data_IF_181821359702
#
_entry.id   IF_181821359702
#
_cell.length_a   1.000
_cell.length_b   1.000
_cell.length_c   1.000
_cell.angle_alpha   90.00
_cell.angle_beta   90.00
_cell.angle_gamma   90.00
#
_symmetry.space_group_name_H-M   'P 1'
#
loop_
_entity.id
_entity.type
_entity.pdbx_description
1 polymer ?
#
# COMPACT_ATOMS: atom_id res chain seq x y z
N UNK A 1 16.65 6.33 3.15
CA UNK A 1 15.74 5.54 3.36
C UNK A 1 15.19 6.52 4.44
N UNK A 2 14.37 7.20 4.81
CA UNK A 2 13.92 8.05 5.74
C UNK A 2 13.55 7.21 7.27
N UNK A 3 14.67 6.97 8.04
CA UNK A 3 14.46 6.65 9.32
C UNK A 3 13.53 6.82 10.01
N UNK A 4 13.66 8.35 9.91
CA UNK A 4 12.85 9.04 11.13
C UNK A 4 10.97 8.47 10.37
N UNK A 5 10.79 8.52 9.67
CA UNK A 5 9.49 8.08 9.23
C UNK A 5 9.38 7.10 9.39
N UNK A 6 10.07 5.75 9.25
CA UNK A 6 9.50 4.65 9.51
C UNK A 6 9.58 4.56 11.17
N UNK A 7 10.33 5.46 11.83
CA UNK A 7 10.85 4.72 12.91
C UNK A 7 9.28 5.43 13.61
N UNK A 8 8.57 6.26 13.51
CA UNK A 8 7.47 6.76 14.19
C UNK A 8 6.08 6.78 13.94
N UNK A 9 6.06 5.59 12.44
CA UNK A 9 4.63 5.46 11.82
C UNK A 9 4.61 4.00 12.54
N UNK A 10 3.01 3.96 12.94
CA UNK A 10 2.61 2.80 13.54
C UNK A 10 3.16 1.41 12.98
N UNK A 11 3.54 0.11 13.58
CA UNK A 11 3.52 -1.08 13.01
C UNK A 11 2.38 -1.75 12.73
N UNK A 12 1.81 -1.65 13.05
CA UNK A 12 0.36 -2.17 12.67
C UNK A 12 -0.22 -1.83 11.75
N UNK A 13 -0.57 -1.00 11.65
CA UNK A 13 -0.50 0.39 10.33
C UNK A 13 0.41 -0.03 9.25
N UNK A 14 1.49 -0.71 9.35
CA UNK A 14 2.62 -0.61 8.05
C UNK A 14 2.74 -2.51 7.60
N UNK A 15 2.17 -3.20 8.62
CA UNK A 15 2.11 -3.91 8.36
C UNK A 15 0.41 -4.21 7.56
N UNK A 16 -0.76 -3.72 8.15
CA UNK A 16 -1.82 -3.94 7.14
C UNK A 16 -1.59 -2.73 5.57
N UNK A 17 -0.62 -2.11 5.26
CA UNK A 17 -0.18 -1.74 4.14
C UNK A 17 0.05 -2.47 3.22
N UNK A 18 1.14 -2.96 3.99
CA UNK A 18 1.82 -3.80 3.02
C UNK A 18 1.28 -5.48 2.81
N UNK A 19 0.34 -5.95 3.57
CA UNK A 19 -0.63 -6.82 3.65
C UNK A 19 -1.84 -6.66 1.99
N UNK A 20 -2.09 -5.72 2.06
CA UNK A 20 -3.01 -4.99 1.31
C UNK A 20 -2.11 -4.80 -0.41
N UNK A 21 -1.22 -4.71 -0.29
CA UNK A 21 -0.29 -4.08 -1.43
C UNK A 21 -0.19 -6.13 -1.70
N UNK A 22 0.85 -6.34 -1.05
CA UNK A 22 1.03 -7.76 -1.64
C UNK A 22 -0.32 -8.58 -1.91
N UNK A 23 -1.14 -8.28 -1.70
CA UNK A 23 -2.66 -9.03 -1.72
C UNK A 23 -3.31 -8.76 -3.16
N UNK A 24 -3.10 -7.14 -3.23
CA UNK A 24 -4.18 -6.56 -4.66
C UNK A 24 -2.68 -6.97 -6.18
N UNK A 25 -1.27 -7.22 -5.48
CA UNK A 25 -0.55 -7.06 -6.60
C UNK A 25 0.57 -7.89 -6.48
N UNK A 26 -0.12 -9.08 -5.77
CA UNK A 26 0.36 -10.46 -5.73
C UNK A 26 2.34 -10.00 -5.76
N UNK A 27 2.99 -9.26 -5.40
CA UNK A 27 4.14 -8.76 -4.93
C UNK A 27 4.85 -9.36 -3.46
N UNK A 28 5.74 -9.55 -3.85
CA UNK A 28 6.44 -10.47 -2.35
C UNK A 28 6.73 -9.53 -1.35
N UNK A 29 6.23 -10.07 0.20
CA UNK A 29 6.23 -8.98 1.20
C UNK A 29 7.31 -8.20 1.23
N UNK A 30 8.60 -8.71 1.35
CA UNK A 30 10.20 -8.38 1.43
C UNK A 30 9.93 -7.01 0.48
N UNK A 31 9.99 -7.20 -0.89
CA UNK A 31 9.97 -6.09 -1.77
C UNK A 31 9.00 -5.10 -1.81
N UNK A 32 7.94 -5.07 -1.31
CA UNK A 32 6.71 -4.05 -0.32
C UNK A 32 7.67 -3.53 0.53
N UNK A 33 8.46 -4.08 1.62
CA UNK A 33 9.14 -3.42 3.10
C UNK A 33 10.15 -2.80 2.58
N UNK A 34 11.29 -3.39 1.56
CA UNK A 34 12.01 -2.23 1.04
C UNK A 34 11.45 -1.33 0.52
N UNK A 35 10.41 -0.53 0.16
CA UNK A 35 10.17 0.46 -0.45
C UNK A 35 10.31 1.23 0.78
N UNK A 36 10.73 2.75 -0.17
CA UNK A 36 10.63 4.55 0.82
C UNK A 36 8.65 4.25 0.99
N UNK A 37 8.99 4.74 2.74
CA UNK A 37 7.56 5.09 3.09
C UNK A 37 6.76 5.69 1.42
N UNK A 38 7.36 6.79 1.20
CA UNK A 38 6.74 7.98 0.44
C UNK A 38 5.94 6.58 -1.14
N UNK A 39 7.03 5.79 -1.65
CA UNK A 39 6.47 5.16 -2.36
C UNK A 39 5.22 3.95 -2.39
N UNK A 40 5.57 3.48 -1.24
CA UNK A 40 4.52 2.42 -1.09
C UNK A 40 2.77 2.95 -0.63
N UNK A 41 2.87 4.33 0.12
CA UNK A 41 1.71 5.57 -0.64
C UNK A 41 1.27 5.74 -1.62
N UNK A 42 2.12 5.71 -2.88
CA UNK A 42 1.62 5.50 -4.17
C UNK A 42 0.65 4.90 -4.52
N UNK A 43 1.47 3.15 -4.32
CA UNK A 43 0.68 2.25 -4.58
C UNK A 43 -0.89 2.05 -4.27
N UNK A 44 -0.84 2.47 -2.85
CA UNK A 44 -1.91 2.21 -2.19
C UNK A 44 -3.23 3.25 -2.56
N UNK A 45 -2.62 4.53 -3.02
CA UNK A 45 -3.61 5.12 -3.46
C UNK A 45 -3.75 4.69 -5.39
N UNK A 46 -2.95 4.49 -5.44
CA UNK A 46 -3.72 3.93 -6.89
C UNK A 46 -4.19 2.48 -6.66
N UNK A 47 -4.31 1.23 -5.78
CA UNK A 47 -5.78 0.24 -5.53
C UNK A 47 -6.70 1.32 -5.23
N UNK A 48 -6.64 2.34 -3.91
CA UNK A 48 -7.67 2.47 -4.32
C UNK A 48 -8.43 3.65 -5.43
N UNK A 49 -8.14 4.21 -6.29
CA UNK A 49 -8.29 4.77 -7.19
C UNK A 49 -8.57 3.28 -8.16
N UNK A 50 -8.15 2.39 -8.62
CA UNK A 50 -8.58 1.43 -9.37
C UNK A 50 -10.20 0.70 -8.72
N UNK A 51 -9.88 0.39 -7.08
CA UNK A 51 -11.19 0.24 -6.64
C UNK A 51 -12.51 0.91 -6.60
N UNK A 52 -12.27 2.30 -6.12
CA UNK A 52 -13.26 3.04 -7.01
C UNK A 52 -13.86 3.05 -8.49
N UNK A 53 -13.23 2.61 -9.30
CA UNK A 53 -13.42 2.71 -10.64
C UNK A 53 -14.51 1.46 -10.89
N UNK A 54 -13.70 0.20 -10.82
CA UNK A 54 -14.33 -0.99 -10.07
C UNK A 54 -16.00 -0.33 -9.37
N UNK A 55 -15.85 0.15 -8.25
CA UNK A 55 -17.03 0.26 -7.50
C UNK A 55 -18.42 1.06 -8.26
N UNK A 56 -17.40 1.93 -9.38
CA UNK A 56 -18.29 2.72 -9.84
C UNK A 56 -19.20 1.62 -11.47
N UNK A 57 -18.31 1.02 -11.47
CA UNK A 57 -19.09 0.05 -12.74
C UNK A 57 -19.74 -0.86 -12.25
N UNK A 58 -19.65 -1.24 -11.27
CA UNK A 58 -20.54 -2.00 -10.54
C UNK A 58 -22.04 -1.01 -10.30
N UNK A 59 -22.15 0.13 -10.07
CA UNK A 59 -23.52 0.52 -9.90
C UNK A 59 -24.17 0.78 -11.29
N UNK A 60 -23.56 0.76 -12.45
CA UNK A 60 -24.48 1.17 -13.64
C UNK A 60 -24.71 -0.13 -14.27
#
# INVERSE_FOLDING_TARGET
>A
MNWAAVATYPREQLYQEVAYIAYHFHWAVDDILDMEHEERHVWLREIARINREINEARRR
#
